data_IF_730700400978
#
_entry.id   IF_730700400978
#
_cell.length_a   1.000
_cell.length_b   1.000
_cell.length_c   1.000
_cell.angle_alpha   90.00
_cell.angle_beta   90.00
_cell.angle_gamma   90.00
#
_symmetry.space_group_name_H-M   'P 1'
#
loop_
_entity.id
_entity.type
_entity.pdbx_description
1 polymer ?
#
# COMPACT_ATOMS: atom_id res chain seq x y z
N UNK A 1 -14.88 8.94 -2.33
CA UNK A 1 -14.70 7.70 -2.62
C UNK A 1 -13.35 6.79 -2.04
N UNK A 2 -13.64 5.78 -1.49
CA UNK A 2 -12.78 4.80 -1.29
C UNK A 2 -12.60 4.04 -2.23
N UNK A 3 -11.36 2.84 -2.23
CA UNK A 3 -10.57 1.72 -2.85
C UNK A 3 -10.19 0.68 -2.48
N UNK A 4 -10.52 -0.02 -2.68
CA UNK A 4 -9.70 -1.76 -2.42
C UNK A 4 -9.14 -1.81 -3.03
N UNK A 5 -7.89 -2.13 -2.27
CA UNK A 5 -6.80 -2.87 -3.25
C UNK A 5 -6.69 -3.94 -3.18
N UNK A 6 -6.75 -5.08 -3.50
CA UNK A 6 -6.86 -6.50 -3.30
C UNK A 6 -5.98 -7.37 -3.69
N UNK A 7 -4.93 -6.50 -4.56
CA UNK A 7 -3.78 -7.58 -5.35
C UNK A 7 -2.13 -6.56 -4.73
N UNK A 8 -1.47 -7.46 -4.33
CA UNK A 8 -0.17 -6.50 -4.03
C UNK A 8 0.58 -5.56 -4.93
N UNK A 9 0.03 -6.22 -6.34
CA UNK A 9 1.30 -5.67 -7.70
C UNK A 9 1.19 -4.39 -7.33
N UNK A 10 0.36 -3.43 -7.28
CA UNK A 10 -0.29 -2.05 -7.50
C UNK A 10 0.45 -1.21 -6.90
N UNK A 11 -0.11 -1.53 -5.70
CA UNK A 11 1.18 -1.11 -4.28
C UNK A 11 2.50 -0.89 -4.26
N UNK A 12 2.63 -2.45 -4.40
CA UNK A 12 4.29 -2.82 -4.32
C UNK A 12 5.06 -2.07 -5.43
N UNK A 13 4.48 -1.81 -6.99
CA UNK A 13 4.92 -1.19 -7.83
C UNK A 13 4.93 0.39 -7.43
N UNK A 14 4.29 0.90 -7.14
CA UNK A 14 3.54 2.23 -6.69
C UNK A 14 4.82 2.93 -5.79
N UNK A 15 5.05 1.81 -4.85
CA UNK A 15 6.20 2.70 -3.74
C UNK A 15 7.81 2.25 -4.24
N UNK A 16 8.02 1.11 -5.24
CA UNK A 16 9.27 1.27 -5.59
C UNK A 16 9.22 2.90 -6.96
N UNK A 17 8.31 2.71 -7.28
CA UNK A 17 8.17 3.82 -8.13
C UNK A 17 8.17 5.00 -7.48
N UNK A 18 8.22 5.49 -6.14
CA UNK A 18 7.86 6.85 -5.63
C UNK A 18 6.74 7.43 -6.29
N UNK A 19 5.98 6.72 -6.58
CA UNK A 19 4.34 7.29 -7.03
C UNK A 19 3.03 6.51 -6.29
N UNK A 20 3.18 6.38 -4.91
CA UNK A 20 2.39 6.27 -4.20
C UNK A 20 1.59 7.46 -3.76
N UNK A 21 1.70 8.33 -3.66
CA UNK A 21 1.37 9.62 -3.21
C UNK A 21 0.14 9.84 -4.50
N UNK A 22 0.24 9.30 -5.58
CA UNK A 22 -1.32 9.67 -7.01
C UNK A 22 -2.60 9.22 -5.98
N UNK A 23 -2.40 7.95 -4.72
CA UNK A 23 -3.51 7.57 -4.18
C UNK A 23 -4.58 8.13 -3.96
N UNK A 24 -3.89 9.09 -2.89
CA UNK A 24 -4.50 9.98 -2.19
C UNK A 24 -5.19 11.29 -3.30
N UNK A 25 -4.96 11.61 -4.36
CA UNK A 25 -4.95 12.66 -4.91
C UNK A 25 -6.22 11.82 -6.04
N UNK A 26 -6.69 10.77 -6.22
CA UNK A 26 -7.58 9.91 -6.83
C UNK A 26 -8.88 9.53 -6.00
N UNK A 27 -8.38 8.76 -4.68
CA UNK A 27 -9.20 8.27 -3.78
C UNK A 27 -9.19 9.01 -2.38
N UNK A 28 -10.11 9.28 -1.61
CA UNK A 28 -9.99 9.34 -0.03
C UNK A 28 -9.42 9.01 0.73
N UNK A 29 -9.75 7.42 0.06
CA UNK A 29 -9.10 6.17 1.31
C UNK A 29 -8.71 5.25 0.71
N UNK A 30 -7.69 4.60 1.08
CA UNK A 30 -7.39 3.62 0.17
C UNK A 30 -7.25 2.21 1.76
N UNK A 31 -8.03 0.90 0.96
CA UNK A 31 -8.09 -0.32 2.21
C UNK A 31 -7.54 -1.18 1.10
N UNK A 32 -6.69 -1.37 2.72
CA UNK A 32 -6.14 -2.77 2.19
C UNK A 32 -5.94 -3.38 2.87
N UNK A 33 -6.69 -5.28 2.29
CA UNK A 33 -7.04 -6.65 3.07
C UNK A 33 -5.78 -6.77 3.89
N UNK A 34 -5.73 -6.98 4.59
CA UNK A 34 -5.29 -7.94 5.75
C UNK A 34 -3.68 -8.88 5.38
N UNK A 35 -4.84 -9.42 4.47
CA UNK A 35 -3.38 -10.51 3.39
C UNK A 35 -2.70 -10.02 2.50
N UNK A 36 -3.29 -8.32 1.92
CA UNK A 36 -2.51 -7.76 0.79
C UNK A 36 -1.18 -7.39 1.73
N UNK A 37 -1.49 -6.82 3.38
CA UNK A 37 -0.86 -6.17 4.17
C UNK A 37 0.20 -6.74 4.68
N UNK A 38 -0.23 -8.03 4.84
CA UNK A 38 0.92 -9.48 5.05
C UNK A 38 1.68 -9.94 3.99
N UNK A 39 1.34 -9.35 2.66
CA UNK A 39 2.17 -9.51 1.66
C UNK A 39 3.31 -8.22 1.37
N UNK A 40 2.73 -7.54 1.48
CA UNK A 40 3.71 -5.86 1.79
C UNK A 40 5.22 -6.34 2.72
N UNK A 41 4.57 -7.21 3.34
CA UNK A 41 5.74 -7.25 4.94
C UNK A 41 6.30 -8.63 4.49
N UNK A 42 6.67 -9.56 3.79
CA UNK A 42 7.24 -10.79 3.36
C UNK A 42 8.92 -10.57 3.49
N UNK A 43 9.47 -11.55 3.70
CA UNK A 43 10.96 -11.48 4.01
C UNK A 43 11.66 -11.12 2.48
N UNK A 44 11.27 -11.59 1.24
CA UNK A 44 11.75 -11.09 -0.09
C UNK A 44 10.64 -9.71 -0.76
N UNK A 45 10.41 -8.73 0.20
CA UNK A 45 9.75 -7.45 -0.03
C UNK A 45 10.99 -6.94 -0.30
N UNK A 46 11.35 -5.94 -0.98
CA UNK A 46 12.14 -4.81 -1.13
C UNK A 46 11.80 -3.79 0.31
N UNK A 47 12.93 -3.44 0.30
CA UNK A 47 12.82 -2.29 2.24
C UNK A 47 12.04 -1.31 2.08
N UNK A 48 12.02 -0.53 0.81
CA UNK A 48 11.21 0.59 0.93
C UNK A 48 9.66 0.31 0.72
N UNK A 49 9.42 -0.74 0.53
CA UNK A 49 7.76 -1.03 0.51
C UNK A 49 7.64 -1.72 2.05
N UNK A 50 8.23 -2.81 2.79
CA UNK A 50 8.62 -2.91 4.02
C UNK A 50 8.59 -1.56 5.23
N UNK A 51 9.26 -0.83 4.45
CA UNK A 51 9.41 0.37 5.40
C UNK A 51 7.81 1.51 5.40
N UNK A 52 7.26 1.37 4.12
CA UNK A 52 6.17 2.20 4.16
C UNK A 52 4.95 1.44 4.66
N UNK A 53 4.70 0.08 4.72
CA UNK A 53 3.77 -1.01 5.05
C UNK A 53 3.99 -0.73 6.96
N UNK A 54 4.99 -0.66 7.37
CA UNK A 54 5.65 -0.51 8.29
C UNK A 54 5.47 1.15 9.25
N UNK A 55 5.13 2.18 8.13
CA UNK A 55 4.49 3.63 8.56
C UNK A 55 3.43 3.69 7.64
N UNK A 56 2.26 2.97 7.76
CA UNK A 56 1.11 3.17 7.05
C UNK A 56 0.61 4.78 6.87
N UNK A 57 0.76 5.74 5.78
CA UNK A 57 -0.03 6.98 5.59
C UNK A 57 -1.19 6.87 6.08
N UNK A 58 -1.82 8.36 6.46
CA UNK A 58 -3.23 8.31 6.87
C UNK A 58 -4.10 8.18 6.00
N UNK A 59 -4.24 7.76 4.45
CA UNK A 59 -4.86 7.92 3.75
C UNK A 59 -5.21 6.50 3.31
N UNK A 60 -4.19 5.48 4.11
CA UNK A 60 -4.36 4.40 3.66
C UNK A 60 -4.74 3.14 5.09
N UNK A 61 -5.39 2.37 5.21
CA UNK A 61 -6.01 1.78 6.30
C UNK A 61 -5.84 0.18 5.81
N UNK A 62 -5.57 -0.81 7.30
CA UNK A 62 -5.89 -2.38 6.97
C UNK A 62 -7.07 -2.70 7.53
N UNK A 63 -8.09 -2.93 6.91
CA UNK A 63 -9.19 -3.91 6.85
C UNK A 63 -9.95 -4.88 5.67
#
# INVERSE_FOLDING_TARGET
MSVVISDTSPLHYLILCGAEAILPQLFQQVVIPPTVFQELQQPNTPASVKQWAGSLPMWATVQ
#
